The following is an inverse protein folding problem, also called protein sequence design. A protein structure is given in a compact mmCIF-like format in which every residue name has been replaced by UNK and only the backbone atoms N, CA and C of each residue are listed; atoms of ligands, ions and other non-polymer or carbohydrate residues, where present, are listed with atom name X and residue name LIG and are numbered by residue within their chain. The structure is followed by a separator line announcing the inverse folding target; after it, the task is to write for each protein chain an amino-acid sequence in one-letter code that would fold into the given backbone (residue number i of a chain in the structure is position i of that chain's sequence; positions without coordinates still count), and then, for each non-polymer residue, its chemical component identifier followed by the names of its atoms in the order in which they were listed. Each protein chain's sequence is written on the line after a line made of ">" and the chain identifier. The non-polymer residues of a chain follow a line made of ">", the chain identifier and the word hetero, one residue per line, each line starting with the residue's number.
data_IF_298587271735
#
_entry.id   IF_298587271735
#
_cell.length_a   1.000
_cell.length_b   1.000
_cell.length_c   1.000
_cell.angle_alpha   90.00
_cell.angle_beta   90.00
_cell.angle_gamma   90.00
#
_symmetry.space_group_name_H-M   'P 1'
#
loop_
_entity.id
_entity.type
_entity.pdbx_description
1 polymer ?
#
# COMPACT_ATOMS: atom_id res chain seq x y z
N UNK A 1 11.49 19.34 9.64
CA UNK A 1 10.85 18.02 10.49
C UNK A 1 9.44 18.06 10.33
N UNK A 2 8.85 17.51 10.16
CA UNK A 2 7.28 17.66 10.13
C UNK A 2 6.56 16.59 11.38
N UNK A 3 5.73 17.81 12.09
CA UNK A 3 4.83 17.43 13.43
C UNK A 3 3.88 16.59 13.07
N UNK A 4 3.99 15.75 13.93
CA UNK A 4 2.21 14.83 14.41
C UNK A 4 1.83 14.82 15.63
N UNK A 5 0.67 15.12 15.79
CA UNK A 5 0.17 15.22 17.39
C UNK A 5 -0.71 13.59 17.83
N UNK A 6 -0.33 12.77 18.39
CA UNK A 6 -1.04 12.06 18.87
C UNK A 6 -2.00 12.39 20.67
N UNK A 7 -2.75 11.76 20.97
CA UNK A 7 -2.90 11.78 22.30
C UNK A 7 -2.80 10.54 22.58
N UNK A 8 -2.55 10.55 23.95
CA UNK A 8 -1.90 9.54 24.77
C UNK A 8 -2.47 9.76 26.07
N UNK A 9 -2.79 8.66 26.98
CA UNK A 9 -3.87 8.70 27.95
C UNK A 9 -2.52 9.25 28.81
N UNK A 10 -3.34 10.05 29.85
CA UNK A 10 -2.94 10.63 31.01
C UNK A 10 -1.89 9.51 31.80
N UNK A 11 -1.61 8.67 31.52
CA UNK A 11 -1.50 7.71 32.86
C UNK A 11 0.08 7.40 31.97
N UNK A 12 0.45 7.95 30.79
CA UNK A 12 1.50 7.89 29.82
C UNK A 12 2.49 8.72 30.42
N UNK A 13 1.86 10.26 30.51
CA UNK A 13 2.81 11.11 31.01
C UNK A 13 3.50 10.88 32.52
N UNK A 14 3.08 9.75 32.96
CA UNK A 14 3.41 9.87 34.11
C UNK A 14 4.97 8.86 34.34
N UNK A 15 5.46 8.51 32.95
CA UNK A 15 6.43 7.63 32.42
C UNK A 15 7.61 8.55 32.34
N UNK A 16 9.04 8.21 32.89
CA UNK A 16 10.05 8.34 32.54
C UNK A 16 10.37 8.68 31.17
N UNK A 17 10.93 9.45 31.01
CA UNK A 17 11.38 10.36 29.69
C UNK A 17 11.72 9.40 28.49
N UNK A 18 12.78 8.44 29.35
CA UNK A 18 13.37 7.34 28.60
C UNK A 18 12.28 6.57 28.29
N UNK A 19 11.74 6.05 28.72
CA UNK A 19 10.21 4.78 28.88
C UNK A 19 9.78 5.65 27.96
N UNK A 20 9.20 6.70 27.69
CA UNK A 20 8.14 7.01 26.70
C UNK A 20 9.01 6.88 25.08
N UNK A 21 9.75 7.60 25.27
CA UNK A 21 10.99 7.35 23.73
C UNK A 21 10.81 6.08 23.44
N UNK A 22 11.69 5.35 24.24
CA UNK A 22 11.71 3.94 23.81
C UNK A 22 10.20 3.29 23.17
N UNK A 23 9.02 3.46 24.21
CA UNK A 23 7.54 2.96 23.53
C UNK A 23 7.49 3.58 22.18
N UNK A 24 7.56 4.37 22.43
CA UNK A 24 6.96 5.69 20.44
C UNK A 24 7.98 5.04 19.47
N UNK A 25 9.52 4.50 19.82
CA UNK A 25 10.46 4.16 18.95
C UNK A 25 9.93 2.73 17.95
N UNK A 26 9.40 1.81 19.27
CA UNK A 26 8.95 0.80 19.10
C UNK A 26 7.60 0.56 18.92
N UNK A 27 6.58 1.18 19.18
CA UNK A 27 5.44 1.12 18.45
C UNK A 27 5.90 1.91 17.37
N UNK A 28 6.10 2.65 16.74
CA UNK A 28 6.43 3.46 15.39
C UNK A 28 6.87 2.39 14.19
N UNK A 29 7.76 1.86 14.18
CA UNK A 29 8.84 0.58 14.02
C UNK A 29 7.85 -0.51 13.52
N UNK A 30 7.48 -0.56 14.61
CA UNK A 30 6.67 -2.39 14.92
C UNK A 30 5.17 -1.84 13.51
N UNK A 31 4.52 -0.43 13.74
CA UNK A 31 3.25 -0.74 12.96
C UNK A 31 3.66 -0.17 11.73
N UNK A 32 4.84 0.54 11.63
CA UNK A 32 5.28 0.54 9.59
C UNK A 32 5.79 -0.80 9.22
N UNK A 33 6.54 -1.79 10.16
CA UNK A 33 6.54 -3.40 9.76
C UNK A 33 5.08 -3.88 9.50
N UNK A 34 4.23 -3.59 10.58
CA UNK A 34 2.65 -4.31 10.04
C UNK A 34 2.15 -3.65 8.57
N UNK A 35 2.29 -2.53 9.02
CA UNK A 35 1.84 -1.86 7.53
C UNK A 35 2.51 -2.07 5.77
N UNK A 36 3.89 -2.26 6.21
CA UNK A 36 4.14 -3.51 5.16
C UNK A 36 3.47 -4.14 4.49
N UNK A 37 3.72 -5.28 5.29
CA UNK A 37 3.24 -7.12 5.63
C UNK A 37 1.69 -6.95 5.45
N UNK A 38 1.29 -6.05 5.26
CA UNK A 38 -0.67 -5.44 5.14
C UNK A 38 -0.20 -5.40 3.32
N UNK A 39 -0.02 -4.24 3.29
CA UNK A 39 0.40 -3.65 1.69
C UNK A 39 0.73 -4.59 0.97
N UNK A 40 2.08 -5.64 1.18
CA UNK A 40 1.88 -6.22 0.19
C UNK A 40 1.84 -7.43 0.14
N UNK A 41 0.42 -7.87 0.76
CA UNK A 41 -0.22 -8.72 0.45
C UNK A 41 -1.33 -7.89 -0.62
N UNK A 42 -1.65 -6.74 0.00
CA UNK A 42 -2.84 -6.33 -1.62
C UNK A 42 -1.66 -6.33 -2.47
N UNK A 43 -0.57 -5.79 -2.44
CA UNK A 43 0.20 -5.71 -3.97
C UNK A 43 0.26 -7.20 -4.69
N UNK A 44 0.49 -8.51 -3.72
CA UNK A 44 0.54 -9.38 -4.39
C UNK A 44 -0.54 -10.00 -4.76
N UNK A 45 -1.60 -9.66 -4.08
CA UNK A 45 -3.37 -9.83 -4.97
C UNK A 45 -3.68 -8.81 -6.35
N UNK A 46 -3.24 -7.64 -6.18
CA UNK A 46 -3.22 -6.82 -7.30
C UNK A 46 -2.49 -7.54 -8.40
N UNK A 47 -1.37 -8.33 -8.55
CA UNK A 47 -0.53 -8.44 -9.49
C UNK A 47 -0.98 -9.86 -9.70
N UNK A 48 -1.50 -10.49 -8.91
CA UNK A 48 -2.25 -11.96 -9.49
C UNK A 48 -4.03 -11.68 -10.51
N UNK A 49 -4.23 -10.40 -9.76
CA UNK A 49 -5.30 -9.94 -10.91
C UNK A 49 -5.07 -9.64 -11.86
N UNK A 50 -4.35 -8.73 -12.30
CA UNK A 50 -3.44 -7.91 -13.59
C UNK A 50 -2.79 -9.49 -14.74
N UNK A 51 -2.62 -10.04 -13.74
CA UNK A 51 -2.23 -11.43 -14.54
C UNK A 51 -2.68 -12.27 -15.09
N UNK A 52 -4.25 -12.16 -14.63
CA UNK A 52 -5.40 -12.74 -15.20
C UNK A 52 -5.72 -11.80 -16.36
N UNK A 53 -5.78 -10.50 -16.38
CA UNK A 53 -6.48 -10.05 -17.25
C UNK A 53 -5.68 -10.02 -18.66
N UNK A 54 -3.58 -9.49 -18.25
CA UNK A 54 -3.11 -10.35 -19.64
C UNK A 54 -2.84 -11.54 -20.27
N UNK A 55 -3.29 -12.52 -19.07
CA UNK A 55 -3.63 -14.05 -19.81
C UNK A 55 -4.75 -13.90 -20.35
N UNK A 56 -5.53 -12.92 -20.09
CA UNK A 56 -7.15 -13.13 -20.97
C UNK A 56 -6.97 -12.32 -22.31
N UNK A 57 -5.74 -11.31 -22.11
CA UNK A 57 -5.94 -10.51 -23.56
C UNK A 57 -4.56 -10.41 -24.12
N UNK A 58 -3.69 -11.13 -23.43
CA UNK A 58 -2.56 -11.34 -24.16
C UNK A 58 -1.45 -9.82 -24.32
N UNK A 59 -1.99 -8.92 -23.44
CA UNK A 59 -1.21 -7.79 -23.57
C UNK A 59 -1.20 -7.15 -22.27
N UNK A 60 -0.11 -6.55 -22.12
CA UNK A 60 -0.25 -5.61 -21.11
C UNK A 60 -1.08 -4.48 -20.88
N UNK A 61 -1.38 -3.77 -19.52
CA UNK A 61 -2.35 -2.83 -18.94
C UNK A 61 -2.23 -1.55 -20.26
N UNK A 62 -0.50 -1.22 -20.62
CA UNK A 62 -0.41 0.36 -21.31
C UNK A 62 -1.14 -0.55 -22.60
N UNK A 63 -1.00 -1.46 -23.03
CA UNK A 63 -1.72 -1.88 -24.69
C UNK A 63 -3.06 -1.53 -24.60
N UNK A 64 -3.62 -2.57 -23.69
CA UNK A 64 -4.66 -2.74 -23.29
C UNK A 64 -5.94 -1.38 -23.05
N UNK A 65 -5.60 -0.53 -22.10
CA UNK A 65 -6.14 0.39 -21.96
C UNK A 65 -6.10 2.09 -23.06
N UNK A 66 -5.04 1.50 -24.29
CA UNK A 66 -5.63 2.35 -25.09
C UNK A 66 -6.42 2.18 -26.07
N UNK A 67 -7.14 0.93 -26.19
CA UNK A 67 -8.23 0.28 -26.72
C UNK A 67 -9.71 1.01 -26.42
N UNK A 68 -10.24 0.96 -27.39
CA UNK A 68 -12.13 1.04 -26.71
C UNK A 68 -12.61 -0.04 -26.74
N UNK A 69 -13.20 0.01 -25.45
CA UNK A 69 -13.48 -1.58 -25.42
C UNK A 69 -15.17 -2.25 -26.02
N UNK A 70 -14.65 -3.36 -26.74
CA UNK A 70 -16.10 -3.49 -27.75
C UNK A 70 -16.82 -4.25 -27.04
N UNK A 71 -17.59 -3.52 -26.42
CA UNK A 71 -19.12 -4.44 -25.56
C UNK A 71 -18.90 -4.10 -24.22
N UNK A 72 -19.96 -4.76 -23.40
CA UNK A 72 -19.92 -4.51 -21.92
C UNK A 72 -19.09 -5.61 -21.21
N UNK A 73 -18.56 -6.96 -21.58
CA UNK A 73 -17.16 -7.76 -20.60
C UNK A 73 -15.95 -7.00 -20.98
N UNK A 74 -15.73 -6.45 -21.94
CA UNK A 74 -14.26 -5.97 -21.89
C UNK A 74 -14.62 -4.33 -21.13
N UNK A 75 -15.62 -3.52 -21.36
CA UNK A 75 -15.45 -2.61 -20.56
C UNK A 75 -15.89 -2.44 -18.33
N UNK A 76 -15.88 -4.16 -18.47
CA UNK A 76 -16.07 -4.45 -16.82
C UNK A 76 -14.64 -4.61 -16.70
N UNK A 77 -13.93 -5.45 -17.58
CA UNK A 77 -12.58 -6.05 -17.32
C UNK A 77 -11.67 -4.89 -17.49
N UNK A 78 -11.88 -3.80 -18.22
CA UNK A 78 -11.50 -2.12 -18.02
C UNK A 78 -11.34 -1.97 -16.71
N UNK A 79 -12.56 -1.54 -16.34
CA UNK A 79 -12.51 -1.04 -14.96
C UNK A 79 -11.95 -1.79 -14.04
N UNK A 80 -12.25 -3.06 -14.21
CA UNK A 80 -11.10 -4.02 -13.12
C UNK A 80 -10.14 -3.93 -12.96
N UNK A 81 -9.34 -4.34 -14.03
CA UNK A 81 -7.94 -4.15 -14.56
C UNK A 81 -7.40 -2.61 -13.95
N UNK A 82 -8.37 -1.34 -14.65
CA UNK A 82 -7.97 -0.07 -13.93
C UNK A 82 -7.78 -0.34 -12.24
N UNK A 83 -8.49 -0.82 -11.85
CA UNK A 83 -8.50 -0.76 -10.17
C UNK A 83 -7.27 -1.45 -9.62
N UNK A 84 -6.90 -2.79 -10.23
CA UNK A 84 -5.47 -3.53 -9.54
C UNK A 84 -4.57 -2.76 -10.08
N UNK A 85 -4.27 -1.99 -11.48
CA UNK A 85 -3.39 -1.08 -11.37
C UNK A 85 -2.93 0.03 -10.25
N UNK A 86 -4.29 0.73 -10.26
CA UNK A 86 -4.19 1.50 -9.32
C UNK A 86 -3.59 1.41 -7.70
N UNK A 87 -4.01 0.10 -7.24
CA UNK A 87 -3.86 -0.41 -6.18
C UNK A 87 -2.15 -1.00 -6.24
N UNK A 88 -1.90 -1.56 -7.00
CA UNK A 88 -0.60 -1.89 -7.57
C UNK A 88 0.48 -0.74 -6.99
N UNK A 89 -0.03 0.21 -7.92
CA UNK A 89 1.36 1.45 -7.78
C UNK A 89 1.19 1.66 -6.87
N UNK A 90 0.05 2.65 -5.93
CA UNK A 90 -0.24 3.03 -4.78
C UNK A 90 0.26 2.56 -3.98
N UNK A 91 -0.25 1.18 -3.51
CA UNK A 91 0.97 0.39 -2.66
C UNK A 91 2.25 -0.14 -2.48
N UNK A 92 2.97 -0.50 -3.55
CA UNK A 92 4.26 -0.20 -3.80
C UNK A 92 4.82 0.92 -3.62
N UNK A 93 3.89 2.23 -4.20
CA UNK A 93 4.85 3.66 -4.19
C UNK A 93 5.04 4.15 -2.17
N UNK A 94 3.89 3.31 -1.69
CA UNK A 94 3.86 3.57 0.00
C UNK A 94 4.68 2.45 0.68
N UNK A 95 5.28 1.47 0.16
CA UNK A 95 6.15 0.37 0.85
C UNK A 95 7.31 1.09 0.55
N UNK A 96 8.14 1.41 -0.43
CA UNK A 96 8.88 1.79 -0.95
C UNK A 96 9.24 3.04 0.14
N UNK A 97 8.50 4.12 0.71
CA UNK A 97 8.08 5.12 1.60
C UNK A 97 8.28 4.55 2.97
N UNK A 98 7.61 3.72 3.14
CA UNK A 98 7.68 2.91 4.71
C UNK A 98 9.21 2.30 4.53
N UNK A 99 9.40 1.38 4.02
CA UNK A 99 10.58 1.45 4.43
C UNK A 99 12.06 1.86 4.10
N UNK A 100 11.78 3.30 3.34
CA UNK A 100 12.69 4.27 3.62
C UNK A 100 13.11 4.89 5.76
N UNK A 101 11.49 4.44 5.84
CA UNK A 101 11.50 5.13 7.84
C UNK A 101 11.81 4.07 8.31
N UNK A 102 12.26 2.57 8.04
CA UNK A 102 12.83 1.70 8.84
C UNK A 102 14.37 2.06 8.40
N UNK A 103 14.78 2.56 7.90
CA UNK A 103 16.68 2.85 7.48
C UNK A 103 17.03 3.79 8.33
N UNK A 104 16.07 4.82 9.04
CA UNK A 104 16.68 5.79 9.31
C UNK A 104 16.69 5.90 10.83
#
# INVERSE_FOLDING_TARGET
>A
MSQVAIRLPDVFDGLPEKEKQAILQVGVKKSIEERIKQLSKEVENAQKNIKKFEEKYKVPWTRFSQKEPKGWEEHEDYTDWKIWEEVLRENSATIEKLQICLEK
#
